data_IF_566748494194
#
_entry.id   IF_566748494194
#
_cell.length_a   1.000
_cell.length_b   1.000
_cell.length_c   1.000
_cell.angle_alpha   90.00
_cell.angle_beta   90.00
_cell.angle_gamma   90.00
#
_symmetry.space_group_name_H-M   'P 1'
#
loop_
_entity.id
_entity.type
_entity.pdbx_description
1 polymer ?
#
# COMPACT_ATOMS: atom_id res chain seq x y z
N UNK A 1 16.17 4.84 -36.98
CA UNK A 1 15.61 6.42 -36.30
C UNK A 1 15.68 5.67 -34.45
N UNK A 2 16.59 5.88 -33.81
CA UNK A 2 16.34 5.62 -32.20
C UNK A 2 15.24 6.73 -31.71
N UNK A 3 14.09 5.82 -31.21
CA UNK A 3 13.42 6.76 -30.06
C UNK A 3 13.99 6.74 -29.07
N UNK A 4 14.55 8.24 -28.49
CA UNK A 4 15.47 8.49 -27.35
C UNK A 4 13.80 8.49 -26.50
N UNK A 5 13.83 7.39 -25.62
CA UNK A 5 12.98 7.09 -24.53
C UNK A 5 13.80 8.26 -22.99
N UNK A 6 13.16 9.22 -22.94
CA UNK A 6 13.85 10.29 -21.74
C UNK A 6 12.70 9.83 -20.33
N UNK A 7 13.67 8.77 -20.11
CA UNK A 7 13.63 8.68 -18.97
C UNK A 7 13.65 9.69 -18.08
N UNK A 8 12.70 10.57 -17.26
CA UNK A 8 12.47 11.55 -16.00
C UNK A 8 12.49 10.64 -14.87
N UNK A 9 13.84 10.49 -14.73
CA UNK A 9 13.93 10.41 -13.47
C UNK A 9 13.20 10.79 -11.89
N UNK A 10 11.83 10.82 -12.25
CA UNK A 10 11.61 11.38 -10.80
C UNK A 10 11.33 10.47 -9.77
N UNK A 11 12.06 10.93 -8.54
CA UNK A 11 12.25 9.97 -7.26
C UNK A 11 11.45 8.98 -7.29
N UNK A 12 12.05 8.25 -6.72
CA UNK A 12 11.26 6.51 -6.93
C UNK A 12 9.96 7.11 -5.34
N UNK A 13 8.87 7.32 -5.66
CA UNK A 13 7.72 7.89 -5.08
C UNK A 13 7.07 6.32 -4.60
N UNK A 14 7.34 6.13 -2.89
CA UNK A 14 6.55 4.97 -2.67
C UNK A 14 5.10 4.62 -2.63
N UNK A 15 4.97 3.80 -3.96
CA UNK A 15 3.75 3.92 -4.19
C UNK A 15 3.29 2.85 -3.85
N UNK A 16 2.17 2.80 -3.73
CA UNK A 16 1.97 1.03 -2.68
C UNK A 16 0.06 0.84 -3.36
N UNK A 17 0.01 -0.37 -4.47
CA UNK A 17 -1.36 -0.44 -4.95
C UNK A 17 -1.72 -1.46 -3.95
N UNK A 18 -3.32 -0.94 -3.60
CA UNK A 18 -3.81 -1.58 -2.49
C UNK A 18 -5.19 -1.70 -3.05
N UNK A 19 -5.77 -2.55 -4.02
CA UNK A 19 -6.78 -2.63 -4.66
C UNK A 19 -7.65 -3.67 -3.98
N UNK A 20 -9.08 -3.73 -3.54
CA UNK A 20 -10.01 -4.85 -3.41
C UNK A 20 -10.20 -6.27 -4.36
N UNK A 21 -11.01 -7.00 -3.88
CA UNK A 21 -11.46 -7.70 -5.47
C UNK A 21 -13.04 -7.35 -6.10
N UNK A 22 -13.06 -6.14 -5.49
CA UNK A 22 -14.24 -5.07 -6.11
C UNK A 22 -13.75 -4.24 -6.77
N UNK A 23 -12.36 -3.62 -7.13
CA UNK A 23 -12.28 -3.03 -7.61
C UNK A 23 -11.85 -1.26 -7.14
N UNK A 24 -12.38 -1.33 -5.38
CA UNK A 24 -12.47 -0.35 -4.53
C UNK A 24 -11.07 0.01 -3.59
N UNK A 25 -10.80 1.40 -3.08
CA UNK A 25 -9.13 1.15 -2.23
C UNK A 25 -9.57 -0.09 -1.16
N UNK A 26 -8.63 -0.44 -1.03
CA UNK A 26 -8.43 -1.60 0.00
C UNK A 26 -8.00 -1.05 1.53
N UNK A 27 -8.96 -0.77 2.03
CA UNK A 27 -9.00 0.26 3.41
C UNK A 27 -8.45 -0.47 4.43
N UNK A 28 -7.59 -1.88 4.30
CA UNK A 28 -7.46 -3.00 5.64
C UNK A 28 -5.49 -2.45 5.52
N UNK A 29 -5.01 -1.48 4.00
CA UNK A 29 -4.03 -1.96 3.73
C UNK A 29 -3.68 -0.25 3.48
N UNK A 30 -4.49 0.57 3.19
CA UNK A 30 -4.21 1.85 3.21
C UNK A 30 -4.37 2.92 4.58
N UNK A 31 -3.40 3.09 4.85
CA UNK A 31 -3.53 4.34 5.91
C UNK A 31 -4.70 5.63 5.47
N UNK A 32 -5.12 5.74 6.84
CA UNK A 32 -5.90 6.84 6.38
C UNK A 32 -6.02 7.41 7.91
N UNK A 33 -6.37 9.01 7.94
CA UNK A 33 -6.46 9.39 9.44
C UNK A 33 -7.61 8.67 10.01
N UNK A 34 -7.16 8.67 11.36
CA UNK A 34 -8.12 7.58 11.80
C UNK A 34 -7.78 8.07 13.63
N UNK A 35 -8.33 7.75 14.16
CA UNK A 35 -8.37 7.30 15.73
C UNK A 35 -7.99 5.85 16.02
N UNK A 36 -6.75 5.65 16.20
CA UNK A 36 -6.26 4.46 16.69
C UNK A 36 -7.01 4.64 18.24
N UNK A 37 -6.89 3.53 18.64
CA UNK A 37 -7.37 3.48 20.42
C UNK A 37 -6.26 3.39 20.96
N UNK A 38 -5.29 2.26 20.51
CA UNK A 38 -4.24 1.90 21.11
C UNK A 38 -2.81 2.98 20.87
N UNK A 39 -2.00 2.88 22.07
CA UNK A 39 -0.76 3.90 22.77
C UNK A 39 -0.14 2.64 22.43
N UNK A 40 1.19 3.49 21.96
CA UNK A 40 2.59 3.36 21.52
C UNK A 40 3.05 2.01 22.02
N UNK A 41 2.92 2.11 23.09
CA UNK A 41 3.35 0.99 23.94
C UNK A 41 2.68 -0.75 23.69
N UNK A 42 1.40 -0.49 23.53
CA UNK A 42 0.62 -1.46 22.49
C UNK A 42 0.96 -1.85 21.51
N UNK A 43 1.32 -0.59 20.29
CA UNK A 43 1.67 -0.96 19.10
C UNK A 43 2.92 -1.49 19.52
N UNK A 44 3.71 -1.12 20.43
CA UNK A 44 5.14 -1.58 20.25
C UNK A 44 5.40 -3.34 20.52
N UNK A 45 4.16 -3.68 21.80
CA UNK A 45 4.32 -4.75 22.20
C UNK A 45 3.68 -5.59 21.38
N UNK A 46 2.34 -5.54 20.13
CA UNK A 46 1.88 -6.61 19.28
C UNK A 46 2.43 -6.15 17.90
N UNK A 47 4.06 -5.35 17.80
CA UNK A 47 4.93 -5.37 16.82
C UNK A 47 5.88 -6.41 16.87
N UNK A 48 6.70 -6.65 18.14
CA UNK A 48 7.35 -7.28 18.62
C UNK A 48 6.25 -8.96 18.34
N UNK A 49 5.44 -9.12 19.18
CA UNK A 49 4.63 -10.45 19.01
C UNK A 49 4.46 -10.75 17.55
N UNK A 50 3.91 -9.81 16.70
CA UNK A 50 4.22 -10.41 15.28
C UNK A 50 5.81 -10.98 14.51
N UNK A 51 6.48 -10.10 15.02
CA UNK A 51 8.04 -10.21 14.38
C UNK A 51 8.30 -11.59 15.36
N UNK A 52 8.19 -12.25 16.63
CA UNK A 52 8.20 -13.39 17.04
C UNK A 52 7.74 -14.57 16.25
N UNK A 53 6.18 -14.17 16.32
CA UNK A 53 5.32 -15.39 15.52
C UNK A 53 6.21 -15.46 14.19
N UNK A 54 6.24 -14.65 13.29
CA UNK A 54 7.23 -14.80 12.31
C UNK A 54 8.56 -15.41 11.96
N UNK A 55 9.30 -14.95 13.10
CA UNK A 55 10.55 -15.95 13.20
C UNK A 55 10.28 -17.09 13.38
N UNK A 56 9.22 -17.64 14.22
CA UNK A 56 9.12 -18.87 14.71
C UNK A 56 8.58 -19.82 13.73
N UNK A 57 7.37 -19.18 12.66
CA UNK A 57 6.46 -19.91 11.42
C UNK A 57 7.55 -20.33 10.62
N UNK A 58 7.01 -21.64 10.59
CA UNK A 58 8.18 -22.76 9.58
C UNK A 58 7.12 -23.15 8.52
N UNK A 59 5.74 -22.72 8.64
CA UNK A 59 4.84 -22.82 7.93
C UNK A 59 4.43 -21.41 6.61
N UNK A 60 3.93 -21.79 5.36
CA UNK A 60 3.96 -20.99 4.21
C UNK A 60 2.85 -19.96 4.46
N UNK A 61 1.69 -20.97 5.19
CA UNK A 61 0.35 -20.30 4.93
C UNK A 61 0.18 -19.15 6.41
N UNK A 62 0.87 -19.85 7.29
CA UNK A 62 1.27 -18.67 8.61
C UNK A 62 2.18 -17.86 8.10
N UNK A 63 2.71 -17.83 7.76
CA UNK A 63 4.08 -16.77 7.23
C UNK A 63 3.30 -15.97 6.55
N UNK A 64 2.24 -16.04 5.16
CA UNK A 64 1.31 -15.43 4.54
C UNK A 64 -0.12 -14.80 5.47
N UNK A 65 -0.52 -15.35 6.65
CA UNK A 65 -1.19 -15.11 7.85
C UNK A 65 -0.63 -13.84 8.42
N UNK A 66 0.56 -14.27 8.91
CA UNK A 66 0.92 -13.34 9.85
C UNK A 66 1.49 -11.73 9.12
N UNK A 67 1.99 -12.08 7.55
CA UNK A 67 2.68 -10.64 6.58
C UNK A 67 1.06 -10.02 6.59
N UNK A 68 -0.04 -10.66 6.27
CA UNK A 68 -1.08 -9.72 6.29
C UNK A 68 -1.12 -9.01 7.38
N UNK A 69 -1.31 -9.35 8.75
CA UNK A 69 -1.42 -9.01 10.54
C UNK A 69 -0.52 -7.83 10.32
N UNK A 70 1.09 -7.81 10.05
CA UNK A 70 2.03 -7.02 9.83
C UNK A 70 1.64 -5.66 9.11
N UNK A 71 0.86 -6.35 8.33
CA UNK A 71 -0.20 -4.77 6.59
C UNK A 71 -0.79 -4.29 7.52
N UNK A 72 -1.43 -4.87 8.54
CA UNK A 72 -2.40 -4.13 9.04
C UNK A 72 -2.29 -3.50 9.86
N UNK A 73 -1.54 -3.96 10.98
CA UNK A 73 -1.15 -3.08 12.29
C UNK A 73 -0.17 -2.05 11.36
N UNK A 74 0.34 -2.50 10.74
CA UNK A 74 1.50 -1.01 9.93
C UNK A 74 0.37 0.15 9.68
N UNK A 75 -0.48 -0.38 9.11
CA UNK A 75 -1.49 0.76 8.44
C UNK A 75 -2.47 1.34 9.69
N UNK A 76 -2.55 0.52 10.76
CA UNK A 76 -2.78 1.50 12.09
C UNK A 76 -2.13 2.17 12.91
N UNK A 77 -0.66 1.88 12.80
CA UNK A 77 0.49 2.30 13.42
C UNK A 77 0.68 3.75 12.86
N UNK A 78 0.32 4.16 11.51
CA UNK A 78 0.53 5.30 10.49
C UNK A 78 -0.27 5.69 10.21
N UNK A 79 -1.77 5.43 11.18
CA UNK A 79 -3.38 6.23 10.92
C UNK A 79 -3.12 7.72 11.55
N UNK A 80 -1.90 8.10 12.52
CA UNK A 80 -2.00 9.51 13.50
C UNK A 80 -1.01 10.47 12.49
N UNK A 81 -0.17 9.98 11.88
CA UNK A 81 0.49 10.93 10.28
C UNK A 81 -0.08 11.09 9.44
N UNK A 82 -1.15 9.87 8.91
CA UNK A 82 -1.86 9.89 7.11
C UNK A 82 -2.93 11.11 7.17
N UNK A 83 -2.66 11.46 5.75
CA UNK A 83 -3.72 12.10 5.36
C UNK A 83 -5.31 11.33 5.55
N UNK A 84 -6.48 12.14 5.64
CA UNK A 84 -8.30 11.40 5.58
C UNK A 84 -8.03 11.19 4.77
N UNK A 85 -7.63 9.77 3.71
CA UNK A 85 -7.80 9.65 2.30
C UNK A 85 -9.42 8.52 2.34
N UNK A 86 -9.66 7.90 3.38
CA UNK A 86 -11.32 7.85 3.37
C UNK A 86 -11.79 8.87 2.87
N UNK A 87 -11.70 10.22 3.67
CA UNK A 87 -13.01 11.54 3.52
C UNK A 87 -12.80 11.75 2.45
N UNK A 88 -11.36 11.94 1.71
CA UNK A 88 -10.89 12.44 0.43
C UNK A 88 -11.33 11.87 -0.57
N UNK A 89 -11.65 9.87 -0.96
CA UNK A 89 -12.30 9.75 -1.59
C UNK A 89 -13.84 9.45 -1.62
N UNK A 90 -14.29 9.74 -0.69
CA UNK A 90 -16.05 9.86 -0.16
C UNK A 90 -16.67 10.93 -1.43
N UNK A 91 -15.47 12.43 -1.06
CA UNK A 91 -15.81 13.43 -1.59
C UNK A 91 -15.34 13.34 -2.61
N UNK A 92 -14.23 12.60 -3.28
CA UNK A 92 -14.44 12.62 -4.82
C UNK A 92 -14.99 11.58 -5.71
N UNK A 93 -15.49 10.52 -4.66
CA UNK A 93 -16.82 9.79 -5.49
C UNK A 93 -17.96 10.39 -5.73
N UNK A 94 -18.28 11.23 -4.91
CA UNK A 94 -19.68 12.15 -4.67
C UNK A 94 -19.30 13.13 -5.59
N UNK A 95 -18.21 14.00 -5.66
CA UNK A 95 -18.15 14.93 -7.11
C UNK A 95 -18.03 14.37 -8.47
N UNK A 96 -17.49 12.38 -8.43
CA UNK A 96 -17.99 12.03 -9.82
C UNK A 96 -19.70 11.69 -9.88
N UNK A 97 -20.38 11.33 -8.65
CA UNK A 97 -21.68 10.79 -9.46
C UNK A 97 -22.76 12.39 -9.65
N UNK A 98 -22.45 13.53 -8.64
CA UNK A 98 -23.60 14.66 -8.27
C UNK A 98 -23.27 14.74 -9.91
N UNK A 99 -23.07 14.47 -11.23
CA UNK A 99 -23.23 15.36 -12.43
C UNK A 99 -24.48 14.97 -13.06
N UNK A 100 -25.65 15.34 -13.34
CA UNK A 100 -26.92 15.59 -13.86
C UNK A 100 -26.40 15.69 -15.28
N UNK A 101 -27.17 14.98 -16.16
CA UNK A 101 -27.24 14.66 -17.08
C UNK A 101 -25.78 15.16 -18.27
N UNK A 102 -24.65 15.95 -17.86
CA UNK A 102 -23.32 15.63 -18.69
C UNK A 102 -22.21 15.34 -17.49
N UNK A 103 -21.53 13.86 -17.13
CA UNK A 103 -20.55 14.01 -16.55
C UNK A 103 -19.59 14.86 -17.41
N UNK A 104 -19.29 15.62 -17.07
CA UNK A 104 -17.41 15.95 -16.86
C UNK A 104 -16.33 15.51 -16.49
N UNK A 105 -16.59 14.92 -15.26
CA UNK A 105 -15.80 13.84 -15.04
C UNK A 105 -16.67 12.63 -14.76
N UNK A 106 -15.99 11.55 -15.59
CA UNK A 106 -16.54 9.72 -15.88
C UNK A 106 -16.21 8.92 -14.83
N UNK A 107 -15.24 9.81 -13.98
CA UNK A 107 -14.48 8.63 -13.15
C UNK A 107 -12.73 8.00 -13.09
N UNK A 108 -13.74 6.72 -12.89
CA UNK A 108 -12.12 5.42 -13.84
C UNK A 108 -13.23 4.46 -14.51
N UNK A 109 -12.90 4.52 -16.04
CA UNK A 109 -13.45 3.91 -17.01
C UNK A 109 -13.32 3.84 -18.89
N UNK A 110 -13.78 3.25 -19.10
CA UNK A 110 -13.33 3.38 -20.52
C UNK A 110 -13.90 4.63 -21.40
N UNK A 111 -12.96 5.34 -22.36
CA UNK A 111 -13.45 6.46 -23.17
C UNK A 111 -14.49 5.63 -24.52
N UNK A 112 -15.97 6.10 -24.54
CA UNK A 112 -16.84 5.37 -25.00
C UNK A 112 -17.02 6.04 -26.64
N UNK A 113 -17.38 6.28 -27.79
CA UNK A 113 -17.68 6.67 -28.99
C UNK A 113 -18.13 8.05 -28.53
N UNK A 114 -19.21 7.94 -27.87
CA UNK A 114 -20.25 9.07 -27.22
C UNK A 114 -19.64 10.43 -26.64
N UNK A 115 -18.36 9.86 -26.18
CA UNK A 115 -17.01 11.02 -25.22
C UNK A 115 -16.21 11.65 -26.37
N UNK A 116 -16.20 10.93 -27.58
CA UNK A 116 -15.36 11.32 -29.02
C UNK A 116 -16.22 12.44 -29.75
N UNK A 117 -17.85 11.98 -29.97
CA UNK A 117 -18.76 12.68 -30.50
C UNK A 117 -19.07 13.95 -29.72
N UNK A 118 -19.01 13.95 -28.50
CA UNK A 118 -19.70 15.20 -27.54
C UNK A 118 -18.46 16.20 -28.08
N UNK A 119 -17.07 15.78 -27.39
CA UNK A 119 -16.57 16.51 -27.75
C UNK A 119 -16.05 16.89 -28.99
N UNK A 120 -16.48 16.41 -30.19
CA UNK A 120 -16.42 17.19 -31.50
C UNK A 120 -17.41 18.13 -32.05
N UNK A 121 -18.33 18.00 -31.14
CA UNK A 121 -19.67 18.88 -31.64
C UNK A 121 -19.54 20.17 -30.51
N UNK A 122 -19.02 19.75 -29.93
CA UNK A 122 -18.45 21.50 -29.16
C UNK A 122 -19.71 21.28 -27.74
N UNK A 123 -20.64 20.68 -28.17
CA UNK A 123 -21.63 20.80 -27.05
C UNK A 123 -21.19 20.09 -25.41
N UNK A 124 -20.61 19.14 -25.40
CA UNK A 124 -19.41 18.52 -24.53
C UNK A 124 -18.41 19.12 -23.95
N UNK A 125 -18.47 18.68 -22.89
CA UNK A 125 -17.16 19.10 -21.70
C UNK A 125 -15.52 18.30 -22.61
N UNK A 126 -14.66 19.25 -23.19
CA UNK A 126 -13.70 19.24 -23.78
C UNK A 126 -13.20 17.45 -23.05
N UNK A 127 -12.06 16.65 -23.91
CA UNK A 127 -11.20 15.60 -23.62
C UNK A 127 -9.98 15.98 -22.90
N UNK A 128 -10.37 16.89 -21.87
CA UNK A 128 -9.14 17.94 -21.36
C UNK A 128 -8.79 17.05 -19.97
N UNK A 129 -7.80 16.83 -19.57
CA UNK A 129 -7.73 16.67 -18.13
C UNK A 129 -8.78 17.44 -17.32
N UNK A 130 -9.49 17.05 -16.18
CA UNK A 130 -10.19 17.72 -15.27
C UNK A 130 -10.10 18.01 -13.99
N UNK A 131 -10.02 19.38 -13.14
CA UNK A 131 -9.88 18.76 -11.98
C UNK A 131 -10.45 19.60 -11.05
N UNK A 132 -10.77 19.22 -10.01
CA UNK A 132 -11.91 19.53 -9.28
C UNK A 132 -11.37 19.88 -7.52
N UNK A 133 -11.66 20.86 -7.31
CA UNK A 133 -11.75 21.25 -5.78
C UNK A 133 -12.32 20.10 -5.04
N UNK A 134 -11.81 19.36 -3.75
CA UNK A 134 -12.05 18.52 -3.10
C UNK A 134 -12.21 19.73 -1.31
N UNK A 135 -13.30 19.48 -0.49
CA UNK A 135 -12.48 19.89 0.80
C UNK A 135 -11.57 19.50 1.67
N UNK A 136 -10.89 20.48 2.25
CA UNK A 136 -9.60 19.92 3.27
C UNK A 136 -8.79 20.21 2.42
N UNK A 137 -8.69 21.14 1.16
CA UNK A 137 -7.34 21.51 0.23
C UNK A 137 -7.11 20.23 -0.79
N UNK A 138 -7.80 19.24 -0.79
CA UNK A 138 -7.33 18.46 -1.57
C UNK A 138 -8.01 18.73 -3.08
N UNK A 139 -7.69 18.00 -4.25
CA UNK A 139 -7.57 18.30 -5.31
C UNK A 139 -8.07 16.66 -6.14
N UNK A 140 -9.12 16.47 -6.78
CA UNK A 140 -9.58 15.63 -7.70
C UNK A 140 -9.28 15.89 -9.43
N UNK A 141 -8.65 15.06 -9.70
CA UNK A 141 -7.82 15.33 -11.12
C UNK A 141 -8.28 13.94 -11.89
N UNK A 142 -9.13 14.36 -13.34
CA UNK A 142 -9.63 13.21 -13.87
C UNK A 142 -8.88 13.53 -15.05
N UNK A 143 -7.89 12.11 -15.26
CA UNK A 143 -6.67 12.43 -16.27
C UNK A 143 -7.62 11.72 -17.62
N UNK A 144 -6.97 11.45 -18.72
CA UNK A 144 -7.03 10.32 -19.79
C UNK A 144 -5.90 9.78 -19.76
N UNK A 145 -5.73 8.51 -20.12
CA UNK A 145 -4.99 7.65 -19.74
C UNK A 145 -4.24 7.13 -21.11
N UNK A 146 -2.75 6.36 -21.15
CA UNK A 146 -2.27 6.46 -22.12
C UNK A 146 -2.61 5.18 -22.91
N UNK A 147 -2.97 4.25 -21.95
CA UNK A 147 -3.79 3.05 -22.29
C UNK A 147 -5.53 3.03 -23.06
N UNK A 148 -5.73 4.32 -22.82
CA UNK A 148 -7.30 4.44 -23.11
C UNK A 148 -8.03 4.60 -21.92
N UNK A 149 -9.13 5.57 -21.82
CA UNK A 149 -10.39 5.34 -20.34
C UNK A 149 -9.50 6.69 -19.50
N UNK A 150 -10.36 6.67 -18.25
CA UNK A 150 -10.26 7.61 -17.56
C UNK A 150 -9.61 7.29 -16.45
N UNK A 151 -9.06 7.94 -15.62
CA UNK A 151 -8.31 7.84 -14.62
C UNK A 151 -8.94 8.78 -13.07
N UNK A 152 -8.40 8.16 -11.75
CA UNK A 152 -8.71 9.45 -10.63
C UNK A 152 -7.56 9.31 -9.76
N UNK A 153 -6.78 10.65 -9.94
CA UNK A 153 -6.06 10.96 -9.21
C UNK A 153 -6.44 12.29 -7.93
N UNK A 154 -6.27 11.51 -6.60
CA UNK A 154 -6.55 12.71 -5.47
C UNK A 154 -5.34 13.06 -4.96
N UNK A 155 -5.06 14.17 -5.29
CA UNK A 155 -4.15 14.79 -4.76
C UNK A 155 -4.35 15.69 -3.24
N UNK A 156 -3.50 15.82 -2.09
CA UNK A 156 -3.94 16.47 -0.92
C UNK A 156 -2.15 16.71 -0.68
N UNK A 157 -1.70 18.24 -0.43
CA UNK A 157 -0.99 18.63 0.40
C UNK A 157 0.35 18.17 -0.70
N UNK A 158 -0.02 18.46 -2.07
CA UNK A 158 1.11 17.83 -3.13
C UNK A 158 2.16 16.16 -3.10
N UNK A 159 0.69 15.62 -2.70
CA UNK A 159 1.01 13.84 -2.39
C UNK A 159 -0.13 13.87 -3.15
N UNK A 160 0.37 12.15 -3.80
CA UNK A 160 -1.15 11.69 -4.16
C UNK A 160 -1.40 10.31 -3.24
N UNK A 161 -2.76 11.33 -2.73
CA UNK A 161 -2.88 10.22 -1.47
C UNK A 161 -3.74 8.86 -1.91
N UNK A 162 -4.60 8.89 -2.80
CA UNK A 162 -5.12 8.10 -3.76
C UNK A 162 -5.19 8.28 -5.46
N UNK A 163 -4.38 7.22 -6.15
CA UNK A 163 -4.72 7.00 -7.44
C UNK A 163 -4.99 6.08 -8.10
N UNK A 164 -5.31 6.03 -9.44
CA UNK A 164 -6.28 4.61 -9.93
C UNK A 164 -5.98 5.40 -11.67
N UNK A 165 -4.82 4.74 -12.32
CA UNK A 165 -4.34 4.90 -13.46
C UNK A 165 -4.53 4.04 -14.72
N UNK A 166 -5.73 2.68 -14.06
CA UNK A 166 -5.16 1.61 -14.96
C UNK A 166 -5.55 0.47 -14.15
N UNK A 167 -4.13 0.58 -13.25
CA UNK A 167 -3.77 -0.62 -12.56
C UNK A 167 -4.36 -0.77 -10.74
N UNK A 168 -5.58 -0.56 -10.82
CA UNK A 168 -6.00 -0.12 -9.55
C UNK A 168 -5.60 0.81 -8.73
N UNK A 169 -6.32 0.64 -7.34
CA UNK A 169 -5.56 1.74 -6.52
C UNK A 169 -4.61 1.50 -5.65
N UNK A 170 -3.74 2.93 -5.69
CA UNK A 170 -2.84 2.87 -5.73
C UNK A 170 -2.47 4.21 -4.47
N UNK A 171 -1.86 4.43 -3.50
CA UNK A 171 -1.53 5.71 -2.49
C UNK A 171 0.29 6.17 -2.65
N UNK A 172 0.64 7.23 -2.63
CA UNK A 172 2.08 7.63 -2.06
C UNK A 172 1.54 7.62 -0.65
N UNK A 173 3.24 7.66 0.02
CA UNK A 173 3.39 8.19 1.01
C UNK A 173 3.79 9.37 1.52
N UNK A 174 3.13 10.02 2.41
CA UNK A 174 3.85 11.27 2.50
C UNK A 174 4.95 10.95 3.49
N UNK A 175 5.83 12.11 3.37
CA UNK A 175 7.52 11.92 4.24
C UNK A 175 6.92 11.67 5.79
N UNK A 176 6.31 12.19 6.43
CA UNK A 176 5.73 12.06 8.05
C UNK A 176 5.48 10.41 7.69
N UNK A 177 4.86 9.70 6.72
CA UNK A 177 4.41 8.31 6.69
C UNK A 177 5.62 7.43 6.58
N UNK A 178 6.59 7.74 5.67
CA UNK A 178 7.63 7.06 5.82
C UNK A 178 8.50 7.09 6.60
N UNK A 179 8.89 8.04 7.66
CA UNK A 179 9.59 7.80 8.47
C UNK A 179 8.92 7.39 10.04
N UNK A 180 7.68 7.23 9.78
CA UNK A 180 6.87 5.90 11.08
C UNK A 180 6.60 4.73 10.60
N UNK A 181 6.73 4.51 9.29
CA UNK A 181 7.12 3.14 8.38
C UNK A 181 8.20 2.44 8.76
N UNK A 182 9.21 3.81 8.78
CA UNK A 182 10.82 2.92 9.32
C UNK A 182 10.79 3.06 10.75
N UNK A 183 10.14 3.62 11.26
CA UNK A 183 10.35 3.29 13.06
C UNK A 183 9.33 1.95 13.04
N UNK A 184 8.21 1.68 12.46
CA UNK A 184 7.81 0.29 12.77
C UNK A 184 8.57 -0.99 12.25
N UNK A 185 9.35 -0.63 10.78
CA UNK A 185 9.91 -1.92 10.59
C UNK A 185 11.35 -2.11 11.61
N UNK A 186 11.73 -0.82 11.99
CA UNK A 186 12.86 -1.09 12.87
C UNK A 186 12.85 -1.57 14.02
N UNK A 187 11.99 -1.95 14.55
CA UNK A 187 10.83 -2.34 15.90
C UNK A 187 11.02 -3.72 15.96
N UNK A 188 10.22 -4.05 14.23
CA UNK A 188 9.80 -5.46 13.56
C UNK A 188 10.98 -6.32 13.43
N UNK A 189 11.99 -5.50 13.03
CA UNK A 189 13.30 -6.65 12.02
C UNK A 189 14.30 -7.08 13.33
N UNK A 190 13.96 -6.03 14.28
CA UNK A 190 15.46 -6.05 15.55
C UNK A 190 14.60 -7.29 16.56
N UNK A 191 13.72 -7.11 16.78
CA UNK A 191 12.80 -8.29 17.71
C UNK A 191 13.12 -9.87 16.73
N UNK A 192 12.44 -9.65 15.42
CA UNK A 192 12.67 -10.92 14.63
C UNK A 192 14.17 -11.19 14.30
N UNK A 193 15.22 -10.32 14.26
CA UNK A 193 16.08 -10.85 13.88
C UNK A 193 16.99 -11.99 15.59
N UNK A 194 16.12 -10.89 16.75
CA UNK A 194 16.59 -11.45 17.70
C UNK A 194 16.58 -12.70 18.14
N UNK A 195 15.01 -13.09 17.70
CA UNK A 195 14.20 -14.85 18.15
C UNK A 195 15.08 -15.48 17.09
N UNK A 196 15.36 -15.06 15.82
CA UNK A 196 15.92 -15.62 14.80
C UNK A 196 17.64 -16.38 14.79
N UNK A 197 18.08 -15.32 15.84
CA UNK A 197 19.36 -15.71 16.17
C UNK A 197 19.77 -16.60 17.50
N UNK A 198 18.74 -16.23 18.59
CA UNK A 198 18.37 -16.78 19.67
C UNK A 198 18.07 -18.69 19.25
N UNK A 199 17.06 -18.86 18.44
CA UNK A 199 16.48 -19.89 18.12
C UNK A 199 17.79 -20.68 17.57
N UNK A 200 18.00 -19.74 16.89
CA UNK A 200 19.13 -20.38 16.15
C UNK A 200 20.46 -20.80 16.86
N UNK A 201 20.90 -20.46 17.68
CA UNK A 201 21.61 -20.93 18.74
C UNK A 201 21.23 -21.74 19.61
N UNK A 202 20.39 -21.96 20.14
CA UNK A 202 19.11 -23.03 20.78
C UNK A 202 19.57 -24.79 20.21
N UNK A 203 19.21 -24.46 18.70
CA UNK A 203 19.42 -25.21 17.74
C UNK A 203 21.08 -25.93 17.80
N UNK A 204 22.00 -25.16 17.97
CA UNK A 204 23.23 -25.51 18.00
C UNK A 204 23.39 -25.86 18.95
N UNK A 205 23.22 -25.50 20.69
CA UNK A 205 23.36 -26.38 21.99
C UNK A 205 22.48 -27.56 22.48
N UNK A 206 21.91 -28.74 21.03
CA UNK A 206 21.04 -29.84 20.96
C UNK A 206 22.56 -31.02 21.13
N UNK A 207 22.71 -31.71 22.55
CA UNK A 207 23.41 -32.55 23.00
C UNK A 207 24.17 -33.51 21.93
N UNK A 208 25.21 -33.48 21.60
CA UNK A 208 26.19 -34.28 20.35
C UNK A 208 25.89 -35.51 20.89
N UNK A 209 24.36 -36.16 20.63
CA UNK A 209 24.74 -38.04 20.80
C UNK A 209 25.16 -38.99 20.16
N UNK A 210 26.40 -38.54 20.13
CA UNK A 210 27.49 -39.56 19.25
C UNK A 210 28.83 -39.33 20.25
N UNK A 211 28.12 -39.34 21.54
CA UNK A 211 29.32 -39.98 22.40
C UNK A 211 29.53 -41.90 21.87
N UNK A 212 30.63 -41.92 21.50
CA UNK A 212 31.58 -42.84 21.48
C UNK A 212 30.86 -44.93 21.32
N UNK A 213 30.64 -44.81 20.08
CA UNK A 213 30.74 -46.26 19.85
C UNK A 213 32.11 -47.13 19.97
N UNK A 214 32.02 -48.29 20.90
CA UNK A 214 33.44 -48.59 21.38
C UNK A 214 33.57 -49.58 20.21
N UNK A 215 34.76 -49.18 19.44
CA UNK A 215 35.64 -50.20 18.55
C UNK A 215 35.20 -51.63 18.62
N UNK A 216 34.48 -52.01 17.54
CA UNK A 216 34.65 -53.64 17.44
C UNK A 216 36.42 -54.08 16.90
N UNK A 217 36.54 -54.71 18.20
CA UNK A 217 37.91 -55.49 17.99
C UNK A 217 37.52 -56.43 16.75
N UNK A 218 38.53 -56.18 15.59
CA UNK A 218 38.63 -57.06 14.64
C UNK A 218 39.71 -58.08 15.18
N UNK A 219 39.66 -59.44 15.91
CA UNK A 219 40.08 -60.47 16.54
C UNK A 219 39.98 -61.73 15.06
N UNK A 220 41.35 -61.45 14.76
CA UNK A 220 41.36 -62.79 13.27
C UNK A 220 40.91 -63.89 13.01
#
# INVERSE_FOLDING_TARGET
MGVSVSGSVSGIKDVTIATSRKGEPNWSYIPSAGKSNKSKAEFTSEIKELAKKAALSTNKTESEYISRQVLQLRTEYLSDVAPDRKMLYQQAKNVMKNQNNNPKCRGIGELTLLDFLEAADGRGSSLAEKMFALAGGGTLTCPILTTGGYGAVIECQGVKALSNTGNGWSYEMTPAELAKKNEFYSIYWTEYRSVKNSAGAELSELPDYLEEKPSFDRKA
#
